data_IF_088830463865
#
_entry.id   IF_088830463865
#
_cell.length_a   1.000
_cell.length_b   1.000
_cell.length_c   1.000
_cell.angle_alpha   90.00
_cell.angle_beta   90.00
_cell.angle_gamma   90.00
#
_symmetry.space_group_name_H-M   'P 1'
#
loop_
_entity.id
_entity.type
_entity.pdbx_description
1 polymer ?
#
# COMPACT_ATOMS: atom_id res chain seq x y z
N UNK A 1 -28.55 6.21 13.86
CA UNK A 1 -26.83 6.08 13.48
C UNK A 1 -26.09 5.35 13.55
N UNK A 2 -25.45 4.60 12.60
CA UNK A 2 -24.66 3.67 13.11
C UNK A 2 -23.37 3.61 13.86
N UNK A 3 -23.29 2.44 14.77
CA UNK A 3 -21.97 2.74 15.66
C UNK A 3 -20.42 3.19 14.52
N UNK A 4 -19.45 3.81 15.87
CA UNK A 4 -18.43 4.27 14.54
C UNK A 4 -17.55 3.10 15.22
N UNK A 5 -16.85 3.30 13.77
CA UNK A 5 -15.92 1.80 13.40
C UNK A 5 -14.62 2.51 13.35
N UNK A 6 -13.75 1.83 14.47
CA UNK A 6 -12.36 2.29 15.23
C UNK A 6 -11.30 0.80 14.46
N UNK A 7 -9.98 1.17 14.31
CA UNK A 7 -8.37 -0.16 14.44
C UNK A 7 -8.90 0.38 15.31
N UNK A 8 -8.26 -0.82 16.37
CA UNK A 8 -8.18 -0.90 17.61
C UNK A 8 -6.76 -1.94 17.55
N UNK A 9 -6.40 -2.44 16.57
CA UNK A 9 -5.00 -3.13 16.86
C UNK A 9 -4.27 -2.71 15.37
N UNK A 10 -2.74 -2.76 15.34
CA UNK A 10 -2.19 -2.29 14.13
C UNK A 10 -0.81 -3.83 14.50
N UNK A 11 -0.03 -4.22 13.55
CA UNK A 11 1.02 -4.66 13.72
C UNK A 11 1.50 -4.86 12.65
N UNK A 12 2.98 -4.40 11.98
CA UNK A 12 3.94 -4.26 11.27
C UNK A 12 5.38 -5.45 11.63
N UNK A 13 5.72 -6.19 10.37
CA UNK A 13 7.23 -7.00 10.60
C UNK A 13 7.53 -6.70 9.41
N UNK A 14 9.18 -6.29 9.70
CA UNK A 14 9.91 -6.18 8.66
C UNK A 14 10.94 -7.30 8.58
N UNK A 15 11.46 -8.08 7.71
CA UNK A 15 12.05 -9.15 7.47
C UNK A 15 13.66 -8.27 7.63
N UNK A 16 14.52 -7.74 8.22
CA UNK A 16 15.93 -6.69 7.42
C UNK A 16 16.29 -7.88 6.34
N UNK A 17 17.55 -6.98 5.38
CA UNK A 17 18.38 -7.71 4.77
C UNK A 17 19.25 -8.55 5.49
N UNK A 18 19.95 -8.48 6.39
CA UNK A 18 20.88 -9.33 7.23
C UNK A 18 19.98 -10.01 8.04
N UNK A 19 18.88 -10.07 8.12
CA UNK A 19 18.39 -11.57 8.89
C UNK A 19 19.15 -13.01 8.66
N UNK A 20 19.26 -13.52 9.40
CA UNK A 20 19.66 -14.85 9.78
C UNK A 20 18.58 -15.64 9.93
N UNK A 21 18.78 -17.00 9.03
CA UNK A 21 17.79 -18.32 8.49
C UNK A 21 17.22 -18.90 10.24
N UNK A 22 16.70 -19.56 10.39
CA UNK A 22 15.12 -19.14 9.10
C UNK A 22 14.32 -18.05 9.04
N UNK A 23 14.28 -18.06 7.68
CA UNK A 23 13.82 -16.57 7.03
C UNK A 23 12.12 -17.53 7.04
N UNK A 24 11.44 -15.95 7.57
CA UNK A 24 10.34 -15.91 7.56
C UNK A 24 9.51 -16.18 6.09
N UNK A 25 8.60 -16.98 5.62
CA UNK A 25 7.41 -16.60 4.43
C UNK A 25 6.44 -15.64 4.45
N UNK A 26 5.75 -15.50 3.38
CA UNK A 26 4.57 -14.30 3.79
C UNK A 26 3.46 -14.72 4.90
N UNK A 27 3.33 -16.03 4.88
CA UNK A 27 1.98 -16.49 5.86
C UNK A 27 3.00 -16.27 8.00
N UNK A 28 4.16 -16.66 7.69
CA UNK A 28 4.69 -16.05 8.85
C UNK A 28 4.89 -14.65 9.05
N UNK A 29 4.98 -13.91 7.95
CA UNK A 29 5.14 -12.47 8.46
C UNK A 29 3.60 -11.83 8.67
N UNK A 30 2.47 -12.73 7.90
CA UNK A 30 0.99 -12.11 8.46
C UNK A 30 0.56 -12.39 9.87
N UNK A 31 1.08 -13.65 10.50
CA UNK A 31 0.82 -14.74 11.72
C UNK A 31 1.13 -13.83 12.68
N UNK A 32 2.71 -13.33 12.29
CA UNK A 32 3.63 -12.29 13.14
C UNK A 32 2.90 -10.91 13.71
N UNK A 33 2.35 -10.09 12.02
CA UNK A 33 1.81 -8.77 12.01
C UNK A 33 0.39 -8.87 12.71
N UNK A 34 -0.68 -9.99 12.75
CA UNK A 34 -1.77 -10.29 12.87
C UNK A 34 -1.44 -10.38 14.83
N UNK A 35 -0.82 -11.29 15.23
CA UNK A 35 -0.05 -11.44 16.72
C UNK A 35 0.05 -10.02 17.54
N UNK A 36 1.16 -9.29 16.42
CA UNK A 36 1.27 -7.82 17.02
C UNK A 36 -0.16 -7.29 17.30
N UNK A 37 -0.58 -6.83 16.04
CA UNK A 37 -1.82 -6.29 16.29
C UNK A 37 -3.02 -6.92 17.38
N UNK A 38 -3.15 -7.85 17.97
CA UNK A 38 -4.10 -8.24 18.39
C UNK A 38 -3.27 -7.77 20.21
N UNK A 39 -1.95 -7.88 20.46
CA UNK A 39 -1.50 -7.53 21.67
C UNK A 39 -1.81 -6.33 21.66
N UNK A 40 -1.84 -5.11 20.32
CA UNK A 40 -2.62 -3.62 20.57
C UNK A 40 -4.05 -3.52 20.81
N UNK A 41 -4.86 -4.75 20.61
CA UNK A 41 -5.95 -4.42 20.24
C UNK A 41 -6.66 -5.11 21.87
N UNK A 42 -6.21 -6.09 22.80
CA UNK A 42 -6.62 -6.96 23.92
C UNK A 42 -6.43 -7.96 23.59
N UNK A 43 -6.52 -9.21 24.71
CA UNK A 43 -6.11 -10.18 24.98
C UNK A 43 -7.05 -11.32 23.94
N UNK A 44 -8.56 -10.46 24.25
CA UNK A 44 -9.56 -11.54 23.38
C UNK A 44 -9.75 -11.30 21.84
N UNK A 45 -8.81 -10.21 21.31
CA UNK A 45 -8.97 -9.60 19.82
C UNK A 45 -8.95 -11.12 18.66
N UNK A 46 -7.89 -12.01 19.08
CA UNK A 46 -8.07 -13.03 17.74
C UNK A 46 -9.41 -13.65 18.11
N UNK A 47 -9.86 -13.81 19.50
CA UNK A 47 -10.86 -14.54 19.32
C UNK A 47 -11.90 -14.02 18.92
N UNK A 48 -12.37 -12.61 18.87
CA UNK A 48 -13.09 -11.87 18.37
C UNK A 48 -13.02 -11.86 17.39
N UNK A 49 -12.36 -11.89 16.77
CA UNK A 49 -12.56 -12.23 14.79
C UNK A 49 -13.30 -13.23 14.11
N UNK A 50 -14.10 -12.43 13.68
CA UNK A 50 -15.43 -13.31 12.84
C UNK A 50 -15.47 -13.35 11.42
N UNK A 51 -14.37 -12.41 10.88
CA UNK A 51 -13.79 -11.95 9.63
C UNK A 51 -12.63 -12.01 9.37
N UNK A 52 -11.84 -12.42 8.15
CA UNK A 52 -10.41 -12.43 8.03
C UNK A 52 -10.89 -12.22 6.52
N UNK A 53 -9.66 -11.01 5.95
CA UNK A 53 -9.52 -10.54 4.95
C UNK A 53 -7.65 -10.63 4.86
N UNK A 54 -6.90 -11.46 3.66
CA UNK A 54 -6.30 -11.61 3.74
C UNK A 54 -5.40 -11.05 1.68
N UNK A 55 -4.85 -10.10 2.07
CA UNK A 55 -4.36 -9.34 1.15
C UNK A 55 -3.66 -10.48 0.35
N UNK A 56 -3.26 -11.03 -1.43
CA UNK A 56 -2.77 -11.62 -1.66
C UNK A 56 -1.25 -11.62 -1.84
N UNK A 57 -0.50 -12.49 -1.47
CA UNK A 57 0.77 -12.48 -1.58
C UNK A 57 1.20 -12.67 -3.11
N UNK A 58 1.73 -11.81 -3.91
CA UNK A 58 3.19 -12.09 -5.42
C UNK A 58 4.08 -12.47 -5.01
N UNK A 59 4.91 -12.83 -3.57
CA UNK A 59 6.02 -12.65 -3.89
C UNK A 59 6.39 -14.79 -3.96
N UNK A 60 5.20 -15.23 -3.56
CA UNK A 60 4.99 -16.68 -3.21
C UNK A 60 3.57 -16.98 -3.64
N UNK A 61 3.74 -18.04 -4.37
CA UNK A 61 2.32 -18.97 -4.25
C UNK A 61 1.74 -19.25 -3.43
N UNK A 62 1.00 -19.15 -2.63
CA UNK A 62 0.19 -19.98 -1.55
C UNK A 62 -1.36 -20.29 -1.61
N UNK A 63 -1.44 -21.42 -0.93
CA UNK A 63 -2.42 -22.27 -1.48
C UNK A 63 -3.42 -22.03 -0.28
N UNK A 64 -4.33 -21.51 -0.49
CA UNK A 64 -5.74 -21.41 0.69
C UNK A 64 -5.23 -20.82 1.87
N UNK A 65 -4.35 -19.25 1.59
CA UNK A 65 -3.68 -18.84 3.04
C UNK A 65 -4.63 -17.97 3.92
N UNK A 66 -5.99 -17.82 3.75
CA UNK A 66 -6.80 -17.68 4.16
C UNK A 66 -7.04 -18.53 5.61
N UNK A 67 -7.23 -19.52 5.12
CA UNK A 67 -7.46 -21.10 6.17
C UNK A 67 -6.49 -21.03 7.01
N UNK A 68 -4.91 -21.30 6.02
CA UNK A 68 -4.05 -21.60 6.86
C UNK A 68 -3.51 -20.60 7.64
N UNK A 69 -3.88 -19.81 8.00
CA UNK A 69 -3.37 -18.30 9.11
C UNK A 69 -4.43 -18.59 9.97
N UNK A 70 -5.70 -18.65 9.45
CA UNK A 70 -6.64 -19.24 10.55
C UNK A 70 -6.18 -19.96 11.95
N UNK A 71 -5.95 -21.33 10.90
CA UNK A 71 -5.16 -21.92 11.45
C UNK A 71 -4.10 -21.60 12.91
N UNK A 72 -3.54 -21.23 12.39
CA UNK A 72 -1.70 -20.73 13.06
C UNK A 72 -2.69 -19.70 13.74
N UNK A 73 -3.41 -19.01 13.75
CA UNK A 73 -4.02 -18.48 14.89
C UNK A 73 -4.83 -18.39 15.80
N UNK A 74 -5.27 -19.55 15.48
CA UNK A 74 -6.08 -20.46 16.40
C UNK A 74 -7.87 -19.82 16.24
N UNK A 75 -7.53 -18.73 15.32
CA UNK A 75 -9.58 -18.27 15.14
C UNK A 75 -10.09 -19.33 14.20
N UNK A 76 -11.51 -18.92 14.12
CA UNK A 76 -12.51 -19.65 12.95
C UNK A 76 -13.64 -18.56 12.56
N UNK A 77 -13.17 -17.95 11.64
CA UNK A 77 -14.00 -16.83 11.30
C UNK A 77 -14.62 -17.35 10.56
N UNK A 78 -16.15 -16.47 10.80
CA UNK A 78 -17.22 -17.08 9.70
C UNK A 78 -17.36 -16.61 8.02
N UNK A 79 -16.78 -15.55 7.90
CA UNK A 79 -16.14 -15.43 6.63
C UNK A 79 -14.56 -14.65 6.48
N UNK A 80 -14.09 -15.73 5.40
CA UNK A 80 -12.95 -15.42 5.16
C UNK A 80 -12.20 -15.06 3.44
N UNK A 81 -11.66 -14.23 3.61
CA UNK A 81 -11.39 -14.00 1.18
C UNK A 81 -9.80 -13.47 1.18
N UNK A 82 -9.54 -13.53 0.38
CA UNK A 82 -8.31 -13.74 -0.69
C UNK A 82 -8.52 -12.41 -1.38
N UNK A 83 -8.01 -11.52 -1.58
CA UNK A 83 -7.94 -10.21 -2.43
C UNK A 83 -7.76 -10.54 -3.91
N UNK A 84 -8.04 -9.77 -4.76
CA UNK A 84 -7.10 -9.41 -6.14
C UNK A 84 -5.71 -8.91 -5.72
N UNK A 85 -5.18 -8.90 -6.87
CA UNK A 85 -3.52 -8.19 -7.05
C UNK A 85 -3.82 -6.91 -7.24
N UNK A 86 -3.12 -5.72 -6.49
CA UNK A 86 -3.26 -4.58 -6.51
C UNK A 86 -2.59 -3.83 -4.97
N UNK A 87 -2.04 -2.40 -5.40
CA UNK A 87 -1.65 -1.22 -3.92
C UNK A 87 -2.71 -0.61 -3.67
N UNK A 88 -3.70 -1.01 -4.32
CA UNK A 88 -5.25 -0.14 -3.52
C UNK A 88 -5.74 -1.33 -3.22
N UNK A 89 -5.35 -2.31 -3.00
CA UNK A 89 -6.09 -3.59 -2.06
C UNK A 89 -6.42 -3.52 -0.40
N UNK A 90 -5.39 -3.38 -0.08
CA UNK A 90 -5.79 -2.68 1.92
C UNK A 90 -6.26 -2.23 2.00
N UNK A 91 -6.32 -0.93 1.22
CA UNK A 91 -7.64 0.40 1.62
C UNK A 91 -9.06 -0.43 1.18
N UNK A 92 -8.62 -0.82 0.23
CA UNK A 92 -10.39 -1.28 -0.32
C UNK A 92 -10.80 -2.03 0.70
N UNK A 93 -10.20 -3.33 1.02
CA UNK A 93 -10.38 -4.10 2.13
C UNK A 93 -11.01 -3.26 3.57
N UNK A 94 -10.55 -2.06 3.60
CA UNK A 94 -10.65 -1.54 5.17
C UNK A 94 -12.08 -0.45 4.82
N UNK A 95 -12.39 -0.20 3.91
CA UNK A 95 -14.00 0.24 3.33
C UNK A 95 -14.49 -0.78 3.58
N UNK A 96 -14.28 -2.28 3.04
CA UNK A 96 -15.28 -3.53 2.63
C UNK A 96 -15.38 -3.91 4.75
N UNK A 97 -14.38 -3.51 5.37
CA UNK A 97 -14.32 -4.03 6.77
C UNK A 97 -15.58 -3.29 7.57
N UNK A 98 -15.22 -1.65 7.43
CA UNK A 98 -16.50 -0.56 7.83
C UNK A 98 -17.24 -0.62 7.26
N UNK A 99 -18.25 -1.58 5.69
CA UNK A 99 -19.22 -1.54 5.54
C UNK A 99 -19.82 -2.33 6.43
N UNK A 100 -19.34 -3.65 6.29
CA UNK A 100 -19.95 -5.02 7.28
C UNK A 100 -19.69 -5.09 8.69
N UNK A 101 -18.83 -4.00 9.17
CA UNK A 101 -19.28 -3.50 10.92
C UNK A 101 -20.66 -3.11 10.56
N UNK A 102 -20.75 -1.67 9.92
CA UNK A 102 -21.93 -1.26 9.83
C UNK A 102 -22.79 -1.69 9.22
N UNK A 103 -23.00 -2.39 8.73
CA UNK A 103 -24.42 -3.03 8.54
C UNK A 103 -24.64 -4.11 9.91
N UNK A 104 -23.78 -4.52 10.76
CA UNK A 104 -23.65 -5.56 11.63
C UNK A 104 -23.55 -6.74 11.18
N UNK A 105 -22.78 -7.11 9.66
CA UNK A 105 -22.48 -7.92 8.92
C UNK A 105 -21.20 -8.54 9.48
N UNK A 106 -20.69 -7.93 9.91
CA UNK A 106 -19.22 -8.78 11.02
C UNK A 106 -19.11 -7.68 12.31
N UNK A 107 -18.46 -8.40 13.71
CA UNK A 107 -18.42 -8.05 14.72
C UNK A 107 -16.73 -7.48 14.72
N UNK A 108 -15.99 -8.14 14.29
CA UNK A 108 -14.20 -8.11 14.34
C UNK A 108 -13.57 -8.42 13.38
N UNK A 109 -13.12 -7.81 12.31
CA UNK A 109 -12.56 -8.15 11.02
C UNK A 109 -10.53 -8.10 11.49
N UNK A 110 -10.17 -8.84 10.91
CA UNK A 110 -8.71 -8.88 10.73
C UNK A 110 -8.85 -8.69 9.47
N UNK A 111 -7.19 -7.56 8.95
CA UNK A 111 -6.72 -7.43 7.58
C UNK A 111 -5.22 -7.51 7.96
N UNK A 112 -4.68 -8.73 7.01
CA UNK A 112 -3.85 -9.08 6.76
C UNK A 112 -2.80 -9.20 5.56
N UNK A 113 -1.62 -8.54 5.74
CA UNK A 113 -0.79 -8.68 4.07
C UNK A 113 0.73 -9.06 4.22
N UNK A 114 1.37 -9.90 3.48
CA UNK A 114 2.80 -9.43 3.81
C UNK A 114 3.18 -10.01 2.27
N UNK A 115 4.53 -9.39 1.80
CA UNK A 115 5.49 -10.21 0.71
C UNK A 115 6.96 -10.39 1.50
N UNK A 116 7.78 -10.98 0.73
CA UNK A 116 8.84 -11.79 0.95
C UNK A 116 9.81 -11.49 -0.43
N UNK A 117 10.02 -10.73 -1.31
CA UNK A 117 10.61 -10.67 -2.21
C UNK A 117 12.37 -10.46 -2.35
N UNK A 118 12.44 -10.28 -1.33
CA UNK A 118 14.14 -10.59 -1.19
C UNK A 118 15.13 -11.60 -1.14
N UNK A 119 15.93 -11.87 -2.09
CA UNK A 119 16.29 -13.37 -2.56
C UNK A 119 16.74 -13.96 -1.73
N UNK A 120 16.54 -14.73 -0.68
CA UNK A 120 16.97 -15.15 0.16
C UNK A 120 17.75 -16.38 0.11
N UNK A 121 17.18 -17.48 -0.67
CA UNK A 121 17.68 -18.41 -1.40
C UNK A 121 17.01 -18.67 -2.45
N UNK A 122 17.68 -20.42 -3.43
CA UNK A 122 16.98 -20.53 -4.94
C UNK A 122 15.70 -20.23 -4.84
N UNK A 123 14.51 -20.43 -4.09
CA UNK A 123 13.02 -20.36 -3.87
C UNK A 123 12.39 -18.51 -4.37
N UNK A 124 13.34 -17.83 -3.92
CA UNK A 124 13.05 -16.45 -4.25
C UNK A 124 13.03 -15.75 -5.97
N UNK A 125 11.55 -15.83 -5.78
CA UNK A 125 11.46 -15.33 -7.91
C UNK A 125 11.74 -14.15 -8.07
N UNK A 126 12.29 -13.60 -9.21
CA UNK A 126 12.53 -12.89 -9.66
C UNK A 126 12.72 -12.58 -10.70
N UNK A 127 12.69 -11.13 -11.10
CA UNK A 127 12.08 -10.06 -12.47
C UNK A 127 10.81 -10.22 -12.50
N UNK A 128 10.30 -10.48 -13.76
CA UNK A 128 9.35 -10.25 -14.70
C UNK A 128 8.48 -11.26 -13.96
N UNK A 129 9.13 -12.75 -13.71
CA UNK A 129 8.51 -13.79 -12.87
C UNK A 129 7.76 -13.38 -11.36
N UNK A 130 8.82 -12.53 -11.00
CA UNK A 130 8.17 -12.21 -8.86
C UNK A 130 6.92 -11.34 -9.27
N UNK A 131 6.19 -11.07 -10.16
CA UNK A 131 5.36 -9.55 -10.48
C UNK A 131 3.98 -10.35 -11.39
N UNK A 132 4.48 -11.27 -11.47
CA UNK A 132 3.47 -12.51 -12.65
C UNK A 132 3.35 -14.04 -11.90
N UNK A 133 3.53 -14.23 -10.84
CA UNK A 133 3.68 -15.95 -10.26
C UNK A 133 2.86 -15.32 -9.15
N UNK A 134 1.90 -16.32 -8.91
CA UNK A 134 0.10 -16.28 -8.08
C UNK A 134 -0.66 -15.55 -8.66
N UNK A 135 -0.85 -15.31 -9.81
CA UNK A 135 -2.09 -14.91 -10.36
C UNK A 135 -2.31 -16.21 -10.73
N UNK A 136 -3.86 -16.93 -10.43
CA UNK A 136 -4.57 -17.72 -10.41
C UNK A 136 -4.85 -18.06 -11.74
N UNK A 137 -5.24 -19.30 -12.25
CA UNK A 137 -5.19 -19.29 -13.95
C UNK A 137 -6.88 -18.87 -14.23
N UNK A 138 -7.59 -18.50 -12.95
CA UNK A 138 -9.46 -18.11 -12.98
C UNK A 138 -9.14 -16.69 -12.66
N UNK A 139 -8.38 -16.60 -12.37
CA UNK A 139 -8.43 -14.51 -12.06
C UNK A 139 -8.41 -14.40 -13.50
N UNK A 140 -9.53 -12.93 -13.42
CA UNK A 140 -10.16 -12.52 -14.10
C UNK A 140 -9.18 -11.52 -14.88
N UNK A 141 -8.84 -11.88 -15.99
CA UNK A 141 -7.80 -11.12 -16.74
C UNK A 141 -7.68 -9.44 -16.90
N UNK A 142 -8.85 -9.25 -16.47
CA UNK A 142 -9.23 -8.07 -16.00
C UNK A 142 -8.73 -7.32 -14.80
N UNK A 143 -8.37 -7.99 -13.97
CA UNK A 143 -7.41 -7.71 -12.73
C UNK A 143 -6.39 -8.07 -12.87
N UNK A 144 -5.98 -8.42 -13.36
CA UNK A 144 -4.84 -9.23 -13.27
C UNK A 144 -3.20 -8.63 -13.63
N UNK A 145 -3.64 -7.57 -14.75
CA UNK A 145 -2.02 -7.18 -15.97
C UNK A 145 -2.71 -6.13 -15.87
N UNK A 146 -1.95 -4.97 -14.96
CA UNK A 146 -1.83 -3.56 -15.66
C UNK A 146 -1.52 -2.91 -17.35
N UNK A 147 -1.58 -4.22 -18.01
CA UNK A 147 -0.79 -3.92 -19.38
C UNK A 147 -2.28 -5.11 -20.34
N UNK A 148 -2.51 -4.08 -21.61
CA UNK A 148 -3.11 -5.12 -22.39
C UNK A 148 -2.14 -6.41 -23.52
N UNK A 149 -2.36 -6.94 -24.20
CA UNK A 149 -1.79 -7.90 -24.91
C UNK A 149 -0.99 -7.11 -25.77
N UNK A 150 -1.48 -6.22 -26.51
CA UNK A 150 -0.80 -5.08 -27.44
C UNK A 150 0.69 -3.97 -26.33
N UNK A 151 0.08 -3.61 -25.34
CA UNK A 151 1.40 -3.22 -24.57
C UNK A 151 2.74 -3.99 -24.01
N UNK A 152 2.20 -5.40 -23.63
CA UNK A 152 3.00 -5.98 -23.45
C UNK A 152 3.67 -6.64 -24.67
N UNK A 153 3.28 -7.13 -26.00
CA UNK A 153 3.97 -7.11 -26.91
C UNK A 153 4.85 -6.12 -27.50
N UNK A 154 5.08 -4.79 -26.95
CA UNK A 154 5.68 -3.77 -27.24
C UNK A 154 6.77 -3.24 -25.35
N UNK A 155 7.09 -4.23 -24.93
CA UNK A 155 7.71 -4.39 -23.93
C UNK A 155 7.04 -3.25 -22.78
N UNK A 156 5.41 -2.70 -22.64
CA UNK A 156 5.08 -2.18 -21.24
C UNK A 156 3.98 -3.10 -20.61
N UNK A 157 5.40 -4.39 -19.84
CA UNK A 157 4.61 -5.29 -18.69
C UNK A 157 4.70 -5.05 -17.64
N UNK A 158 5.82 -4.65 -16.92
CA UNK A 158 6.00 -3.74 -16.05
C UNK A 158 5.65 -2.08 -15.59
N UNK A 159 5.61 -1.96 -14.49
CA UNK A 159 4.96 -0.63 -13.82
C UNK A 159 6.01 0.35 -14.18
N UNK A 160 7.67 -0.47 -13.90
CA UNK A 160 8.08 0.66 -14.33
C UNK A 160 8.83 1.02 -15.85
N UNK A 161 7.82 0.18 -16.71
CA UNK A 161 7.82 0.72 -18.45
C UNK A 161 6.66 1.20 -18.61
N UNK A 162 5.84 1.55 -17.38
CA UNK A 162 4.60 2.61 -18.20
C UNK A 162 4.60 3.63 -16.90
N UNK A 163 4.73 3.82 -15.98
CA UNK A 163 4.64 5.09 -14.82
C UNK A 163 5.69 6.12 -15.63
N UNK A 164 7.02 6.00 -16.45
CA UNK A 164 7.87 6.94 -16.95
C UNK A 164 6.18 7.69 -17.65
N UNK A 165 5.88 6.90 -18.65
CA UNK A 165 5.12 8.02 -19.33
C UNK A 165 4.25 9.15 -18.43
N UNK A 166 3.51 8.63 -17.15
CA UNK A 166 2.84 9.35 -16.62
C UNK A 166 3.93 10.35 -16.28
N UNK A 167 5.05 10.14 -15.98
CA UNK A 167 6.39 11.61 -14.93
C UNK A 167 6.33 12.31 -16.20
N UNK A 168 6.96 11.78 -17.27
CA UNK A 168 7.22 12.61 -18.76
C UNK A 168 6.08 13.56 -18.59
N UNK A 169 4.76 13.31 -18.75
CA UNK A 169 4.02 14.39 -18.89
C UNK A 169 3.51 15.12 -17.90
N UNK A 170 3.85 14.49 -16.78
CA UNK A 170 3.45 15.73 -15.84
C UNK A 170 4.87 16.95 -15.43
N UNK A 171 5.76 16.30 -16.40
CA UNK A 171 6.67 17.40 -16.20
C UNK A 171 6.74 18.32 -17.86
N UNK A 172 6.45 17.83 -18.44
CA UNK A 172 6.24 18.35 -19.67
C UNK A 172 4.75 19.43 -19.23
N UNK A 173 3.71 19.17 -18.66
CA UNK A 173 2.84 20.04 -18.50
C UNK A 173 2.98 21.00 -17.20
N UNK A 174 4.25 20.94 -16.30
CA UNK A 174 4.93 21.96 -15.38
C UNK A 174 5.45 22.81 -15.98
N UNK A 175 6.09 22.85 -17.36
CA UNK A 175 6.72 23.80 -18.15
C UNK A 175 7.86 24.07 -17.33
N UNK A 176 8.63 23.39 -16.51
CA UNK A 176 9.62 23.27 -15.59
C UNK A 176 10.90 22.77 -16.53
N UNK A 177 12.20 23.30 -16.73
CA UNK A 177 13.27 22.26 -17.42
C UNK A 177 13.72 21.02 -16.78
N UNK A 178 14.22 20.99 -17.10
CA UNK A 178 15.22 18.62 -16.34
C UNK A 178 15.38 19.00 -15.22
N UNK A 179 16.34 20.27 -15.20
CA UNK A 179 17.30 19.91 -13.81
C UNK A 179 15.94 20.91 -12.43
N UNK A 180 15.13 21.50 -12.66
CA UNK A 180 14.40 22.13 -12.02
C UNK A 180 13.06 20.74 -11.88
N UNK A 181 12.79 20.32 -12.66
CA UNK A 181 11.93 19.01 -12.40
C UNK A 181 12.20 17.94 -11.57
N UNK A 182 13.48 17.55 -11.95
CA UNK A 182 14.40 16.53 -10.86
C UNK A 182 14.70 17.05 -9.73
N UNK A 183 15.26 18.64 -9.53
CA UNK A 183 14.99 19.01 -8.10
C UNK A 183 14.24 18.75 -7.20
N UNK A 184 12.27 19.06 -7.65
CA UNK A 184 11.41 19.22 -7.18
C UNK A 184 11.08 17.81 -6.89
N UNK A 185 11.04 16.86 -7.81
CA UNK A 185 11.23 15.10 -7.24
C UNK A 185 12.14 14.66 -6.33
N UNK A 186 13.03 15.20 -6.52
CA UNK A 186 14.19 14.69 -5.60
C UNK A 186 13.85 15.51 -3.88
N UNK A 187 13.66 16.94 -3.97
CA UNK A 187 13.26 17.20 -3.05
C UNK A 187 12.12 16.45 -1.66
N UNK A 188 11.28 15.79 -3.02
CA UNK A 188 10.02 15.40 -2.09
C UNK A 188 10.41 13.72 -1.47
N UNK A 189 10.85 13.13 -2.87
CA UNK A 189 12.02 12.05 -1.93
C UNK A 189 12.16 11.89 -1.29
N UNK A 190 13.61 13.09 -0.83
CA UNK A 190 13.97 13.21 0.13
C UNK A 190 13.56 13.21 0.93
N UNK A 191 12.64 14.02 1.30
CA UNK A 191 11.59 14.50 2.61
C UNK A 191 11.05 13.01 2.95
N UNK A 192 10.70 12.04 2.16
CA UNK A 192 10.33 10.76 2.59
C UNK A 192 12.01 9.65 2.96
N UNK A 193 12.42 9.99 2.35
CA UNK A 193 13.71 8.96 3.25
C UNK A 193 14.22 9.53 4.57
N UNK A 194 14.19 10.77 4.92
CA UNK A 194 13.87 11.84 6.39
C UNK A 194 12.87 11.25 6.88
N UNK A 195 11.63 10.70 6.41
CA UNK A 195 10.74 10.02 7.37
C UNK A 195 10.69 8.80 7.89
N UNK A 196 11.43 7.91 6.59
CA UNK A 196 11.53 6.08 6.38
C UNK A 196 12.86 6.41 7.35
N UNK A 197 13.79 7.08 7.60
CA UNK A 197 15.09 7.09 8.46
C UNK A 197 14.67 6.71 10.33
N UNK A 198 13.67 7.07 10.49
CA UNK A 198 13.10 7.18 11.85
C UNK A 198 12.00 6.41 12.29
N UNK A 199 11.54 5.49 11.37
CA UNK A 199 10.88 4.59 11.06
C UNK A 199 11.11 2.54 11.46
N UNK A 200 10.75 2.57 12.14
CA UNK A 200 11.23 1.32 12.70
C UNK A 200 11.17 0.12 11.81
N UNK A 201 10.01 -0.26 11.01
CA UNK A 201 9.66 -1.25 10.21
C UNK A 201 10.15 -0.36 8.26
N UNK A 202 10.86 0.31 8.28
CA UNK A 202 11.22 1.03 7.01
C UNK A 202 12.59 -0.21 6.63
N UNK A 203 12.01 -0.23 5.79
CA UNK A 203 13.49 -1.49 4.99
C UNK A 203 14.97 -0.77 4.78
N UNK A 204 14.82 0.94 4.44
CA UNK A 204 15.85 1.36 4.22
C UNK A 204 16.15 3.09 5.10
N UNK A 205 17.21 2.68 5.95
CA UNK A 205 16.58 4.09 7.27
C UNK A 205 17.79 4.94 7.01
N UNK A 206 18.26 4.57 5.63
CA UNK A 206 19.22 6.18 5.90
C UNK A 206 19.48 7.31 4.86
N UNK A 207 18.73 8.69 5.63
CA UNK A 207 18.20 9.71 4.99
C UNK A 207 19.36 9.93 3.46
N UNK A 208 18.27 10.27 2.41
CA UNK A 208 19.39 10.59 1.40
C UNK A 208 18.91 12.22 0.90
N UNK A 209 19.92 13.06 0.59
CA UNK A 209 19.72 13.81 -0.57
C UNK A 209 19.21 13.52 -1.64
N UNK A 210 18.29 15.11 -2.30
CA UNK A 210 17.70 15.17 -3.56
C UNK A 210 18.61 14.81 -4.59
N UNK A 211 19.88 15.42 -4.50
CA UNK A 211 20.88 14.81 -6.06
C UNK A 211 21.36 13.46 -5.54
N UNK A 212 21.55 12.77 -4.43
CA UNK A 212 22.01 11.44 -3.87
C UNK A 212 20.57 10.96 -4.82
N UNK A 213 19.46 11.09 -4.77
CA UNK A 213 18.20 10.14 -5.63
C UNK A 213 18.29 10.60 -6.81
N UNK A 214 18.34 11.62 -7.12
CA UNK A 214 18.54 11.81 -8.84
C UNK A 214 19.18 11.87 -9.72
N UNK A 215 20.82 11.95 -9.18
CA UNK A 215 21.94 11.46 -9.66
C UNK A 215 22.50 10.04 -10.23
N UNK A 216 22.54 10.18 -11.26
CA UNK A 216 22.66 8.54 -11.54
C UNK A 216 24.60 8.48 -11.16
N UNK A 217 24.61 7.29 -10.38
CA UNK A 217 25.81 6.50 -10.32
C UNK A 217 26.06 5.08 -10.03
N UNK A 218 27.20 4.50 -9.90
CA UNK A 218 26.85 3.24 -9.86
C UNK A 218 25.77 2.34 -8.73
N UNK A 219 25.51 2.97 -7.66
CA UNK A 219 24.73 2.54 -7.05
C UNK A 219 23.46 3.05 -7.17
N UNK A 220 23.18 3.93 -8.05
CA UNK A 220 21.63 4.43 -8.43
C UNK A 220 21.56 4.41 -9.80
N UNK A 221 21.60 3.12 -10.73
CA UNK A 221 21.76 3.26 -11.74
C UNK A 221 20.26 4.08 -12.56
N UNK A 222 20.35 4.70 -13.81
CA UNK A 222 19.22 5.24 -14.69
C UNK A 222 18.04 3.47 -14.85
N UNK A 223 17.16 3.30 -14.29
CA UNK A 223 16.28 2.68 -14.88
C UNK A 223 15.17 2.85 -16.00
N UNK A 224 14.38 3.48 -15.98
CA UNK A 224 13.90 3.97 -16.88
C UNK A 224 13.65 5.41 -16.90
N UNK A 225 14.14 6.52 -18.29
CA UNK A 225 14.17 7.58 -18.09
C UNK A 225 12.24 8.29 -17.84
N UNK A 226 12.18 9.46 -16.51
CA UNK A 226 13.56 9.94 -16.16
C UNK A 226 14.30 9.22 -14.98
N UNK A 227 13.88 7.97 -14.42
CA UNK A 227 13.83 7.53 -13.19
C UNK A 227 15.21 6.95 -12.79
N UNK A 228 15.67 7.11 -11.73
CA UNK A 228 17.12 6.42 -11.43
C UNK A 228 16.43 5.29 -10.34
N UNK A 229 16.82 4.21 -10.10
CA UNK A 229 17.01 3.47 -8.91
C UNK A 229 16.57 3.91 -7.61
N UNK A 230 16.62 4.61 -7.49
CA UNK A 230 15.94 5.46 -6.06
C UNK A 230 15.14 6.42 -5.99
N UNK A 231 14.76 6.91 -7.21
CA UNK A 231 13.78 7.63 -7.34
C UNK A 231 12.06 6.73 -7.63
N UNK A 232 12.36 5.45 -7.82
CA UNK A 232 10.94 4.20 -7.29
C UNK A 232 11.36 3.36 -6.32
N UNK A 233 10.14 2.90 -5.70
CA UNK A 233 9.85 2.09 -5.02
C UNK A 233 10.32 0.65 -4.60
N UNK A 234 11.16 0.58 -3.64
CA UNK A 234 12.02 -1.20 -3.69
C UNK A 234 11.10 -2.26 -3.63
N UNK A 235 11.28 -3.14 -5.06
CA UNK A 235 10.17 -4.16 -4.82
C UNK A 235 10.99 -4.85 -3.87
N UNK A 236 12.41 -5.05 -4.15
CA UNK A 236 13.20 -6.59 -3.40
C UNK A 236 12.41 -6.35 -1.56
N UNK A 237 11.81 -6.27 -1.14
CA UNK A 237 11.98 -6.22 0.70
C UNK A 237 10.77 -7.37 1.45
N UNK A 238 11.05 -7.44 2.50
CA UNK A 238 10.09 -8.53 3.11
C UNK A 238 9.28 -7.73 4.18
N UNK A 239 8.27 -7.31 3.89
CA UNK A 239 7.31 -6.48 4.91
C UNK A 239 5.97 -6.94 5.21
N UNK A 240 5.53 -7.32 6.03
CA UNK A 240 3.95 -7.71 6.64
C UNK A 240 3.59 -6.63 7.90
N UNK A 241 1.90 -6.57 7.58
CA UNK A 241 1.22 -5.65 8.02
C UNK A 241 -0.20 -6.67 8.53
N UNK A 242 -0.53 -5.66 9.59
CA UNK A 242 -1.97 -6.57 9.97
C UNK A 242 -3.03 -5.46 10.39
N UNK A 243 -4.22 -5.33 10.70
CA UNK A 243 -4.83 -4.67 11.69
C UNK A 243 -6.25 -5.37 11.86
N UNK A 244 -6.94 -4.39 12.74
CA UNK A 244 -8.36 -5.33 13.48
C UNK A 244 -9.29 -3.64 13.17
N UNK A 245 -10.21 -4.47 12.42
CA UNK A 245 -11.37 -3.08 13.12
C UNK A 245 -12.95 -3.66 13.87
N UNK A 246 -13.13 -2.94 14.42
CA UNK A 246 -14.46 -3.32 15.11
C UNK A 246 -14.84 -1.91 15.26
N UNK A 247 -16.19 -2.16 16.14
CA UNK A 247 -17.37 -1.30 16.70
C UNK A 247 -16.55 -0.56 17.55
N UNK A 248 -16.76 1.05 18.06
CA UNK A 248 -16.30 1.58 19.08
C UNK A 248 -16.52 1.37 20.55
N UNK A 249 -18.42 1.01 20.90
CA UNK A 249 -18.81 -0.15 21.73
C UNK A 249 -17.97 -1.25 22.07
N UNK A 250 -17.68 -1.61 20.73
CA UNK A 250 -17.13 -3.73 21.50
C UNK A 250 -15.46 -3.38 21.82
N UNK A 251 -14.93 -2.11 21.36
CA UNK A 251 -13.53 -1.55 21.54
C UNK A 251 -13.47 -1.39 23.04
N UNK A 252 -13.90 -0.47 23.50
CA UNK A 252 -14.51 -0.06 24.68
C UNK A 252 -14.39 -1.02 25.64
N UNK A 253 -15.63 -2.12 25.28
CA UNK A 253 -15.78 -3.45 26.28
C UNK A 253 -14.75 -4.47 26.56
N UNK A 254 -14.01 -4.65 25.42
CA UNK A 254 -12.65 -5.15 24.91
C UNK A 254 -11.27 -5.19 26.04
N UNK A 255 -10.99 -3.86 26.20
CA UNK A 255 -10.39 -3.10 26.35
C UNK A 255 -10.18 -2.34 28.18
N UNK A 256 -11.25 -2.57 28.52
CA UNK A 256 -11.49 -2.22 29.92
C UNK A 256 -11.64 -0.33 29.86
N UNK A 257 -11.53 0.25 28.59
CA UNK A 257 -11.68 1.78 28.50
C UNK A 257 -10.07 2.37 28.25
N UNK A 258 -8.88 1.66 28.65
CA UNK A 258 -7.79 1.63 28.35
C UNK A 258 -7.26 1.91 27.04
N UNK A 259 -6.63 2.55 26.22
CA UNK A 259 -6.06 2.53 24.87
C UNK A 259 -6.30 3.28 23.72
N UNK A 260 -5.11 3.45 22.61
CA UNK A 260 -5.56 4.04 21.74
C UNK A 260 -6.28 3.72 20.46
N UNK A 261 -7.07 4.24 19.72
CA UNK A 261 -8.17 3.66 18.70
C UNK A 261 -8.18 4.54 17.37
N UNK A 262 -8.47 4.07 16.01
CA UNK A 262 -8.41 5.07 15.41
C UNK A 262 -9.27 4.94 14.31
N UNK A 263 -10.55 6.13 14.53
CA UNK A 263 -11.23 6.39 13.76
C UNK A 263 -11.86 6.34 12.39
N UNK A 264 -12.47 5.16 11.70
CA UNK A 264 -12.75 5.17 10.47
C UNK A 264 -13.89 6.03 10.52
N UNK A 265 -13.54 7.34 9.65
CA UNK A 265 -14.40 8.78 9.27
C UNK A 265 -14.90 8.30 7.84
N UNK A 266 -14.46 7.86 7.09
CA UNK A 266 -15.16 7.55 5.79
C UNK A 266 -13.96 7.19 4.55
N UNK A 267 -14.39 6.22 3.33
CA UNK A 267 -13.73 5.56 1.88
C UNK A 267 -14.36 5.92 1.04
N UNK A 268 -13.60 5.90 0.13
CA UNK A 268 -13.75 5.74 -1.20
C UNK A 268 -13.41 4.99 -2.35
N UNK A 269 -13.94 4.71 -3.15
CA UNK A 269 -13.38 3.43 -4.49
C UNK A 269 -14.02 4.24 -5.22
N UNK A 270 -13.20 3.92 -6.58
CA UNK A 270 -13.33 4.46 -7.69
C UNK A 270 -12.46 3.62 -9.06
N UNK A 271 -12.84 2.96 -10.17
CA UNK A 271 -12.08 2.65 -11.25
C UNK A 271 -11.83 4.03 -11.71
N UNK A 272 -10.57 3.54 -12.86
CA UNK A 272 -10.78 4.38 -14.39
C UNK A 272 -11.32 3.67 -15.39
N UNK A 273 -12.06 3.95 -16.36
CA UNK A 273 -12.99 3.52 -17.50
C UNK A 273 -11.53 2.89 -18.44
N UNK A 274 -10.81 3.76 -18.13
CA UNK A 274 -9.36 3.12 -19.42
C UNK A 274 -8.58 2.73 -18.38
N UNK A 275 -8.69 1.40 -18.76
CA UNK A 275 -7.79 0.49 -17.80
C UNK A 275 -6.36 0.38 -18.52
N UNK A 276 -5.92 0.03 -19.57
CA UNK A 276 -4.85 0.20 -20.32
C UNK A 276 -4.23 1.57 -20.32
N UNK A 277 -2.96 1.52 -20.27
CA UNK A 277 -2.15 3.01 -20.55
C UNK A 277 -2.44 3.55 -22.03
N UNK A 278 -2.43 2.99 -22.73
CA UNK A 278 -2.88 3.17 -24.18
C UNK A 278 -4.22 3.91 -24.46
N UNK A 279 -5.11 3.53 -23.54
CA UNK A 279 -6.55 3.99 -23.50
C UNK A 279 -6.63 5.56 -22.84
N UNK A 280 -5.76 5.53 -22.39
CA UNK A 280 -5.59 6.40 -21.10
C UNK A 280 -5.94 7.95 -22.01
N UNK A 281 -7.06 8.69 -21.72
CA UNK A 281 -7.25 10.13 -21.92
C UNK A 281 -6.30 11.04 -21.21
N UNK A 282 -5.46 10.84 -20.25
CA UNK A 282 -4.70 12.27 -19.49
C UNK A 282 -3.25 10.86 -18.85
N UNK A 283 -2.66 11.24 -19.09
CA UNK A 283 -1.32 10.64 -17.96
C UNK A 283 -1.11 11.88 -16.81
N UNK A 284 -1.26 12.62 -16.78
CA UNK A 284 -1.96 13.70 -15.77
C UNK A 284 -2.28 13.79 -14.81
N UNK A 285 -3.74 13.26 -14.92
CA UNK A 285 -4.59 13.28 -14.28
C UNK A 285 -5.58 11.66 -14.00
N UNK A 286 -5.84 11.45 -13.02
CA UNK A 286 -7.17 10.10 -12.38
C UNK A 286 -8.47 10.67 -11.92
N UNK A 287 -9.44 10.65 -13.17
CA UNK A 287 -11.02 10.99 -12.77
C UNK A 287 -10.92 9.83 -11.06
N UNK A 288 -10.56 8.72 -11.19
CA UNK A 288 -10.90 6.95 -10.45
C UNK A 288 -10.55 8.10 -8.80
N UNK A 289 -9.05 8.38 -8.68
CA UNK A 289 -8.51 8.97 -7.60
C UNK A 289 -9.30 10.32 -7.14
N UNK A 290 -10.04 11.16 -8.35
CA UNK A 290 -10.78 12.41 -7.72
C UNK A 290 -12.12 12.05 -7.60
N UNK A 291 -12.77 11.17 -7.56
CA UNK A 291 -13.90 10.29 -7.44
C UNK A 291 -13.77 9.39 -5.90
N UNK A 292 -12.55 9.00 -5.51
CA UNK A 292 -12.43 8.24 -4.43
C UNK A 292 -12.10 9.36 -3.63
N UNK A 293 -11.46 10.48 -3.73
CA UNK A 293 -11.33 11.55 -3.12
C UNK A 293 -12.30 12.03 -2.26
N UNK A 294 -13.24 12.62 -3.30
CA UNK A 294 -14.58 13.12 -2.77
C UNK A 294 -15.14 12.52 -2.81
N UNK A 295 -15.68 11.01 -2.34
CA UNK A 295 -16.11 10.40 -2.13
C UNK A 295 -15.89 10.16 -0.63
N UNK A 296 -14.41 10.14 0.11
CA UNK A 296 -13.95 9.95 1.36
C UNK A 296 -14.52 11.25 1.70
N UNK A 297 -14.28 11.94 1.70
CA UNK A 297 -14.55 13.41 2.04
C UNK A 297 -15.78 13.79 2.36
N UNK A 298 -16.74 13.35 1.38
CA UNK A 298 -18.12 13.67 1.63
C UNK A 298 -18.42 12.33 2.90
N UNK A 299 -18.00 11.43 3.08
CA UNK A 299 -18.54 10.58 4.02
C UNK A 299 -17.99 10.67 4.98
N UNK A 300 -16.64 11.42 5.39
CA UNK A 300 -16.07 11.91 6.28
C UNK A 300 -16.39 12.89 7.25
N UNK A 301 -17.34 13.77 6.34
CA UNK A 301 -17.36 14.99 6.92
C UNK A 301 -15.89 15.89 6.45
N UNK A 302 -15.22 15.81 6.02
CA UNK A 302 -14.04 16.63 5.83
C UNK A 302 -13.59 16.93 4.62
N UNK A 303 -12.82 17.73 4.41
CA UNK A 303 -12.29 18.08 3.32
C UNK A 303 -10.59 17.76 3.04
N UNK A 304 -10.03 18.11 1.84
CA UNK A 304 -8.44 17.58 2.32
C UNK A 304 -7.74 18.90 2.88
N UNK A 305 -8.15 19.81 2.68
CA UNK A 305 -7.74 20.91 2.87
C UNK A 305 -7.50 20.97 5.21
N UNK A 306 -8.54 20.21 5.51
CA UNK A 306 -8.46 19.94 7.16
C UNK A 306 -8.09 18.77 7.35
N UNK A 307 -7.08 18.05 6.75
CA UNK A 307 -6.22 16.45 7.32
C UNK A 307 -5.02 16.95 7.45
N UNK A 308 -4.44 17.05 8.57
CA UNK A 308 -3.24 17.13 9.37
C UNK A 308 -1.89 16.36 8.33
N UNK A 309 -2.58 14.87 7.71
CA UNK A 309 -1.18 13.90 7.54
C UNK A 309 -1.71 12.97 6.34
N UNK A 310 -1.18 12.85 5.25
CA UNK A 310 -1.68 12.07 3.94
C UNK A 310 -0.49 10.86 4.24
N UNK A 311 -0.99 9.82 4.04
CA UNK A 311 -0.04 8.43 3.02
C UNK A 311 -0.99 8.78 1.39
N UNK A 312 0.41 8.70 0.90
CA UNK A 312 0.00 8.81 -0.58
C UNK A 312 1.01 7.25 -1.43
N UNK A 313 0.17 6.98 -1.99
CA UNK A 313 0.34 6.07 -3.15
C UNK A 313 1.77 6.20 -3.32
N UNK A 314 2.81 5.74 -3.39
CA UNK A 314 4.18 6.59 -3.36
C UNK A 314 4.94 5.68 -3.96
N UNK A 315 4.54 4.30 -5.11
CA UNK A 315 5.50 3.40 -5.55
C UNK A 315 6.16 4.73 -6.75
N UNK A 316 6.03 5.45 -7.49
CA UNK A 316 6.69 6.06 -8.29
C UNK A 316 6.10 7.94 -7.85
N UNK A 317 7.23 8.69 -8.41
CA UNK A 317 6.65 10.00 -7.76
C UNK A 317 5.23 10.66 -8.93
N UNK A 318 5.49 10.34 -9.83
CA UNK A 318 4.07 10.81 -11.00
C UNK A 318 2.88 10.36 -9.80
N UNK A 319 2.69 9.17 -9.28
CA UNK A 319 1.40 8.58 -8.55
C UNK A 319 1.21 9.58 -7.57
N UNK A 320 2.36 10.11 -6.55
CA UNK A 320 2.09 11.11 -5.67
C UNK A 320 1.61 12.52 -6.39
N UNK A 321 2.39 12.74 -7.17
CA UNK A 321 1.90 14.35 -7.77
C UNK A 321 0.32 14.34 -8.53
N UNK A 322 -0.14 13.38 -8.96
CA UNK A 322 -1.69 12.74 -9.68
C UNK A 322 -2.19 13.34 -8.79
N UNK A 323 -2.09 12.42 -7.30
CA UNK A 323 -3.01 12.37 -6.00
C UNK A 323 -2.88 14.14 -5.68
N UNK A 324 -1.98 14.42 -5.48
CA UNK A 324 -1.57 15.84 -4.64
C UNK A 324 -2.06 16.83 -5.88
N UNK A 325 -2.61 16.95 -7.18
CA UNK A 325 -2.90 17.65 -7.88
C UNK A 325 -4.71 17.64 -7.49
N UNK A 326 -5.24 16.41 -7.16
CA UNK A 326 -6.38 16.20 -6.93
C UNK A 326 -6.64 16.53 -5.22
N UNK A 327 -5.85 16.45 -4.70
CA UNK A 327 -6.33 16.96 -3.40
C UNK A 327 -6.00 18.01 -3.32
N UNK A 328 -5.67 19.22 -4.04
CA UNK A 328 -5.10 20.38 -3.20
C UNK A 328 -4.19 20.54 -2.82
N UNK A 329 -2.96 19.73 -2.72
CA UNK A 329 -1.57 20.05 -1.86
C UNK A 329 -0.86 20.38 -3.06
N UNK A 330 -0.12 21.73 -2.85
CA UNK A 330 0.50 22.37 -3.42
C UNK A 330 1.68 21.73 -3.31
N UNK A 331 3.32 22.21 -3.54
CA UNK A 331 4.77 22.09 -3.44
C UNK A 331 5.11 22.56 -2.08
N UNK A 332 4.74 24.14 -1.86
CA UNK A 332 4.57 24.65 -0.28
C UNK A 332 3.77 24.22 0.57
N UNK A 333 3.18 23.20 0.65
CA UNK A 333 2.49 22.62 1.78
C UNK A 333 3.00 21.88 2.74
N UNK A 334 2.99 22.03 3.97
CA UNK A 334 4.01 21.61 5.26
C UNK A 334 3.28 20.31 5.70
N UNK A 335 2.53 20.13 5.01
CA UNK A 335 1.77 18.72 5.19
C UNK A 335 2.27 17.40 4.25
N UNK A 336 2.86 18.05 3.43
CA UNK A 336 3.80 16.96 2.72
C UNK A 336 4.85 15.83 3.58
N UNK A 337 5.21 16.62 4.25
CA UNK A 337 6.09 15.74 5.04
C UNK A 337 5.99 14.99 6.02
N UNK A 338 4.11 14.50 6.27
CA UNK A 338 3.98 13.29 6.50
C UNK A 338 3.52 12.18 5.65
N UNK A 339 4.10 12.28 4.39
CA UNK A 339 3.99 11.15 3.38
C UNK A 339 4.79 9.90 4.08
N UNK A 340 4.15 8.63 3.71
CA UNK A 340 4.83 7.46 4.58
C UNK A 340 6.32 7.08 4.47
N UNK A 341 6.76 6.22 5.23
CA UNK A 341 8.43 5.78 5.41
C UNK A 341 8.30 4.07 4.24
N UNK A 342 7.21 3.99 4.47
CA UNK A 342 7.08 2.34 3.70
C UNK A 342 7.60 2.44 2.15
N UNK A 343 8.41 3.36 1.72
CA UNK A 343 8.56 3.51 -0.18
C UNK A 343 9.80 3.69 -0.31
N UNK A 344 10.58 3.65 0.39
CA UNK A 344 12.41 3.77 0.40
C UNK A 344 12.81 2.49 1.35
#
# INVERSE_FOLDING_TARGET
>A
MHAPIVITGWGQITQPKQANPPWMDPLDMMEHAARAAAEVAGPDALRAVDTLLVVRSQSRSLTAPEQELARRLGIRPRLSRVSGIGGQVPQQFVNQAAGLLARGEAESVLICGAETYYPRDASAVRGEAALTQGIPADYDAEDAVGASPLEMRHGLSLPIHGFPLFENALWHESGLDRQAWLARVGAMWSGFSTVAASHPNAWTRTPLSADTITTPSPDNRPIAFPYTKRMVSLVMADIGAAIILTTAGRAAAQRDGAGKVVYFRGGGFAKDRQRFMADKESYTRSPAMAKAAAKAEIRAGLRAAEVECFDLYSCFPCAVNVARKHLGIEDADPRRSCLPASVL
#
